data_IF_367893814154
#
_entry.id   IF_367893814154
#
_cell.length_a   1.000
_cell.length_b   1.000
_cell.length_c   1.000
_cell.angle_alpha   90.00
_cell.angle_beta   90.00
_cell.angle_gamma   90.00
#
_symmetry.space_group_name_H-M   'P 1'
#
loop_
_entity.id
_entity.type
_entity.pdbx_description
1 polymer ?
#
# COMPACT_ATOMS: atom_id res chain seq x y z
N UNK A 1 7.57 17.37 -31.30
CA UNK A 1 9.11 16.76 -30.70
C UNK A 1 9.90 17.31 -30.04
N UNK A 2 9.46 17.16 -28.48
CA UNK A 2 10.74 18.05 -28.04
C UNK A 2 12.26 17.17 -28.02
N UNK A 3 13.36 17.55 -27.79
CA UNK A 3 14.22 16.53 -27.55
C UNK A 3 15.05 17.52 -26.30
N UNK A 4 15.44 16.41 -25.21
CA UNK A 4 15.59 17.10 -24.50
C UNK A 4 17.23 16.69 -23.45
N UNK A 5 17.70 17.09 -22.76
CA UNK A 5 18.95 16.20 -22.44
C UNK A 5 19.22 16.68 -21.37
N UNK A 6 19.43 15.64 -20.36
CA UNK A 6 19.77 15.76 -19.04
C UNK A 6 21.30 15.57 -18.33
N UNK A 7 22.02 16.26 -17.60
CA UNK A 7 23.36 15.62 -17.47
C UNK A 7 23.45 14.96 -15.99
N UNK A 8 23.59 13.98 -15.86
CA UNK A 8 23.95 13.16 -14.67
C UNK A 8 25.41 13.40 -14.04
N UNK A 9 25.60 14.75 -12.94
CA UNK A 9 26.77 14.71 -12.57
C UNK A 9 27.46 13.41 -11.73
N UNK A 10 26.81 12.82 -10.76
CA UNK A 10 27.42 11.76 -10.59
C UNK A 10 27.78 10.62 -11.25
N UNK A 11 27.63 10.13 -12.68
CA UNK A 11 27.86 9.26 -12.99
C UNK A 11 28.76 9.54 -14.45
N UNK A 12 28.82 11.00 -14.59
CA UNK A 12 29.18 11.48 -15.87
C UNK A 12 28.22 10.82 -17.35
N UNK A 13 26.95 10.78 -16.79
CA UNK A 13 26.40 9.99 -17.60
C UNK A 13 25.35 11.38 -18.52
N UNK A 14 24.75 11.05 -20.03
CA UNK A 14 24.30 12.29 -20.34
C UNK A 14 22.87 10.92 -20.76
N UNK A 15 22.28 11.75 -20.35
CA UNK A 15 20.58 11.14 -21.04
C UNK A 15 20.07 12.05 -22.03
N UNK A 16 19.65 11.39 -22.90
CA UNK A 16 18.81 12.03 -23.95
C UNK A 16 17.64 11.69 -24.19
N UNK A 17 16.65 12.08 -23.93
CA UNK A 17 15.28 12.02 -24.42
C UNK A 17 14.31 12.36 -25.61
N UNK A 18 13.61 11.70 -26.33
CA UNK A 18 13.11 12.31 -27.54
C UNK A 18 11.51 11.79 -27.49
N UNK A 19 10.73 13.22 -26.72
CA UNK A 19 9.38 12.85 -26.81
C UNK A 19 8.43 12.52 -28.01
N UNK A 20 8.06 11.50 -28.54
CA UNK A 20 6.41 11.65 -29.53
C UNK A 20 7.26 10.61 -30.99
N UNK A 21 8.09 9.68 -30.61
CA UNK A 21 8.29 8.29 -32.12
C UNK A 21 7.68 7.15 -31.64
N UNK A 22 6.21 7.14 -31.67
CA UNK A 22 6.22 5.69 -32.05
C UNK A 22 7.03 4.94 -32.83
N UNK A 23 7.50 3.77 -32.50
CA UNK A 23 7.71 2.73 -33.09
C UNK A 23 9.31 2.74 -33.91
N UNK A 24 10.20 3.33 -33.39
CA UNK A 24 11.50 3.40 -34.56
C UNK A 24 12.71 2.48 -34.50
N UNK A 25 12.00 1.69 -33.29
CA UNK A 25 12.39 0.52 -32.99
C UNK A 25 11.41 -0.75 -33.75
N UNK A 26 10.30 -0.60 -34.36
CA UNK A 26 9.10 -1.43 -34.81
C UNK A 26 9.60 -1.02 -36.43
N UNK A 27 9.88 -0.38 -36.82
CA UNK A 27 10.22 -0.02 -38.07
C UNK A 27 11.69 -0.45 -38.31
N UNK A 28 12.89 -0.52 -37.73
CA UNK A 28 14.00 -0.95 -37.77
C UNK A 28 14.15 -2.64 -37.32
N UNK A 29 13.53 -3.54 -36.73
CA UNK A 29 13.49 -4.43 -35.80
C UNK A 29 12.33 -5.50 -36.94
N UNK A 30 11.51 -5.15 -37.43
CA UNK A 30 10.90 -5.72 -38.19
C UNK A 30 9.53 -6.22 -36.98
N UNK A 31 8.76 -6.98 -38.05
CA UNK A 31 7.54 -6.88 -36.87
C UNK A 31 7.12 -8.34 -35.71
N UNK A 32 7.33 -7.69 -34.37
CA UNK A 32 7.27 -8.78 -33.43
C UNK A 32 7.77 -8.01 -32.24
N UNK A 33 9.14 -6.62 -32.04
CA UNK A 33 9.18 -6.09 -31.08
C UNK A 33 7.80 -5.79 -30.07
N UNK A 34 7.53 -6.62 -28.74
CA UNK A 34 7.11 -6.12 -27.74
C UNK A 34 7.67 -4.81 -26.72
N UNK A 35 6.61 -3.91 -26.88
CA UNK A 35 6.74 -2.45 -25.91
C UNK A 35 6.96 -2.91 -24.59
N UNK A 36 8.15 -2.60 -24.35
CA UNK A 36 8.58 -2.47 -22.85
C UNK A 36 8.43 -1.06 -22.22
N UNK A 37 7.99 -0.80 -21.44
CA UNK A 37 7.48 0.86 -20.92
C UNK A 37 8.99 1.36 -21.23
N UNK A 38 9.77 0.77 -20.54
CA UNK A 38 11.00 1.22 -21.00
C UNK A 38 12.47 0.70 -21.49
N UNK A 39 12.73 0.57 -22.61
CA UNK A 39 13.92 0.24 -22.77
C UNK A 39 15.03 1.15 -23.20
N UNK A 40 16.59 0.43 -22.90
CA UNK A 40 17.60 1.18 -22.66
C UNK A 40 18.51 0.67 -23.74
N UNK A 41 19.74 1.24 -24.52
CA UNK A 41 20.59 1.46 -25.25
C UNK A 41 22.08 1.67 -24.66
N UNK A 42 23.29 1.01 -24.65
CA UNK A 42 24.20 1.50 -23.94
C UNK A 42 25.46 1.51 -25.33
N UNK A 43 25.75 2.57 -25.56
CA UNK A 43 26.65 2.50 -26.56
C UNK A 43 28.10 2.41 -26.18
N UNK A 44 28.61 0.96 -26.47
CA UNK A 44 30.08 0.46 -26.10
C UNK A 44 31.51 1.55 -26.56
N UNK A 45 31.29 2.46 -27.62
CA UNK A 45 32.30 3.46 -27.29
C UNK A 45 32.37 4.48 -26.65
N UNK A 46 31.06 4.94 -26.42
CA UNK A 46 31.18 6.45 -26.04
C UNK A 46 30.37 6.02 -24.55
N UNK A 47 30.07 5.51 -24.08
CA UNK A 47 29.29 4.74 -23.18
C UNK A 47 27.98 5.86 -22.56
N UNK A 48 27.10 6.19 -23.64
CA UNK A 48 26.30 6.86 -23.75
C UNK A 48 24.93 5.76 -23.80
N UNK A 49 23.98 6.48 -22.43
CA UNK A 49 22.76 5.59 -22.35
C UNK A 49 21.91 6.21 -23.31
N UNK A 50 20.91 5.55 -23.67
CA UNK A 50 19.49 6.11 -24.38
C UNK A 50 18.83 5.18 -23.93
N UNK A 51 17.64 6.08 -23.40
CA UNK A 51 16.41 5.26 -22.73
C UNK A 51 15.38 5.57 -23.81
N UNK A 52 14.24 4.99 -24.05
CA UNK A 52 13.22 5.16 -24.90
C UNK A 52 11.88 4.76 -23.68
N UNK A 53 10.82 5.27 -23.69
CA UNK A 53 10.04 5.27 -23.62
C UNK A 53 8.62 4.95 -24.18
N UNK A 54 7.80 4.09 -24.63
CA UNK A 54 6.39 4.04 -25.37
C UNK A 54 5.97 4.75 -24.44
N UNK A 55 5.36 5.77 -25.39
CA UNK A 55 4.25 6.74 -24.78
C UNK A 55 2.68 6.09 -25.38
N UNK A 56 2.50 4.87 -26.28
CA UNK A 56 1.42 4.16 -26.35
C UNK A 56 1.20 3.19 -25.39
N UNK A 57 2.41 2.47 -24.17
CA UNK A 57 2.49 1.56 -23.73
C UNK A 57 1.38 1.78 -22.47
N UNK A 58 0.36 0.80 -22.37
CA UNK A 58 -0.73 0.74 -21.57
C UNK A 58 -0.12 0.91 -20.00
N UNK A 59 -0.65 1.40 -19.43
CA UNK A 59 0.37 1.52 -17.98
C UNK A 59 -0.50 0.37 -17.20
N UNK A 60 0.21 -0.76 -16.38
CA UNK A 60 0.07 -1.95 -15.70
C UNK A 60 -1.09 -1.81 -14.65
N UNK A 61 -1.32 -0.45 -14.20
CA UNK A 61 -1.94 -0.39 -13.63
C UNK A 61 -3.03 0.93 -14.01
N UNK A 62 -4.01 1.22 -14.55
CA UNK A 62 -4.73 2.53 -14.17
C UNK A 62 -4.68 3.33 -12.88
N UNK A 63 -4.88 4.64 -12.92
CA UNK A 63 -5.46 5.90 -12.06
C UNK A 63 -6.67 4.84 -11.02
N UNK A 64 -7.48 4.67 -11.97
CA UNK A 64 -8.95 4.35 -11.56
C UNK A 64 -8.55 2.79 -11.04
N UNK A 65 -7.59 1.95 -11.50
CA UNK A 65 -7.44 0.95 -10.61
C UNK A 65 -7.15 0.81 -9.12
N UNK A 66 -5.94 1.63 -9.37
CA UNK A 66 -5.53 2.27 -7.79
C UNK A 66 -6.78 2.52 -6.74
N UNK A 67 -7.51 3.65 -7.56
CA UNK A 67 -8.58 4.11 -7.02
C UNK A 67 -9.35 3.45 -5.78
N UNK A 68 -9.72 2.12 -7.46
CA UNK A 68 -10.82 1.26 -6.71
C UNK A 68 -10.46 0.41 -6.04
N UNK A 69 -8.98 0.12 -5.96
CA UNK A 69 -7.93 -0.56 -4.63
C UNK A 69 -8.51 0.09 -3.48
N UNK A 70 -7.97 0.98 -3.57
CA UNK A 70 -7.78 2.23 -2.22
C UNK A 70 -9.55 2.27 -1.25
N UNK A 71 -10.43 2.38 -2.21
CA UNK A 71 -11.88 1.75 -1.64
C UNK A 71 -12.38 0.89 -1.13
N UNK A 72 -11.85 -0.41 -1.40
CA UNK A 72 -11.97 -1.51 -1.22
C UNK A 72 -11.03 -1.87 0.29
N UNK A 73 -10.00 -1.41 -0.13
CA UNK A 73 -8.62 -1.08 0.89
C UNK A 73 -9.44 -0.53 1.99
N UNK A 74 -9.90 0.47 2.02
CA UNK A 74 -10.38 1.49 3.22
C UNK A 74 -11.72 0.52 3.88
N UNK A 75 -12.90 0.11 2.49
CA UNK A 75 -13.95 -0.33 3.41
C UNK A 75 -13.25 -1.44 4.31
N UNK A 76 -12.28 -2.75 4.22
CA UNK A 76 -11.83 -3.35 4.81
C UNK A 76 -11.08 -2.55 6.34
N UNK A 77 -10.23 -1.92 6.30
CA UNK A 77 -10.16 -1.18 7.41
C UNK A 77 -10.87 -0.75 8.37
N UNK A 78 -11.96 0.11 7.62
CA UNK A 78 -13.08 0.51 8.45
C UNK A 78 -13.60 -0.83 9.03
N UNK A 79 -14.30 -1.75 8.45
CA UNK A 79 -14.81 -3.19 9.33
C UNK A 79 -13.59 -3.95 10.11
N UNK A 80 -12.74 -3.75 10.32
CA UNK A 80 -11.29 -4.24 11.09
C UNK A 80 -11.87 -3.86 11.91
N UNK A 81 -11.64 -2.07 12.07
CA UNK A 81 -11.67 -1.21 13.49
C UNK A 81 -12.93 -1.46 14.11
N UNK A 82 -14.26 -1.35 13.67
CA UNK A 82 -15.68 -2.12 13.79
C UNK A 82 -15.51 -3.42 14.94
N UNK A 83 -14.61 -4.51 13.97
CA UNK A 83 -14.56 -5.44 15.17
C UNK A 83 -13.24 -5.21 16.44
N UNK A 84 -12.94 -4.45 15.98
CA UNK A 84 -11.56 -3.98 17.43
C UNK A 84 -12.34 -3.60 18.28
N UNK A 85 -12.87 -2.76 17.78
CA UNK A 85 -13.92 -2.07 19.10
C UNK A 85 -14.90 -2.75 19.79
N UNK A 86 -15.41 -3.51 19.36
CA UNK A 86 -16.06 -4.89 19.76
C UNK A 86 -15.48 -5.73 20.44
N UNK A 87 -14.35 -6.24 20.22
CA UNK A 87 -13.73 -6.97 20.84
C UNK A 87 -13.07 -6.57 21.86
N UNK A 88 -12.69 -4.92 21.86
CA UNK A 88 -12.61 -4.57 23.31
C UNK A 88 -13.16 -4.48 24.09
N UNK A 89 -14.97 -3.89 23.42
CA UNK A 89 -16.15 -4.08 24.49
C UNK A 89 -16.49 -5.01 25.02
N UNK A 90 -16.14 -6.30 24.27
CA UNK A 90 -16.28 -7.53 24.70
C UNK A 90 -15.73 -7.99 25.84
N UNK A 91 -14.19 -7.64 25.96
CA UNK A 91 -12.93 -7.74 26.96
C UNK A 91 -13.40 -7.12 27.97
N UNK A 92 -13.21 -5.95 27.94
CA UNK A 92 -13.84 -5.03 29.21
C UNK A 92 -15.19 -5.58 29.97
N UNK A 93 -16.35 -5.32 29.32
CA UNK A 93 -17.23 -5.65 29.87
C UNK A 93 -18.03 -6.64 30.59
N UNK A 94 -17.44 -7.75 30.40
CA UNK A 94 -17.42 -9.22 31.20
C UNK A 94 -17.07 -8.85 32.64
N UNK A 95 -15.54 -8.25 32.52
CA UNK A 95 -15.05 -8.26 33.58
C UNK A 95 -15.20 -7.33 34.20
N UNK A 96 -15.60 -6.25 33.99
CA UNK A 96 -16.28 -4.73 35.02
C UNK A 96 -17.30 -5.63 35.61
N UNK A 97 -18.21 -6.30 34.76
CA UNK A 97 -19.84 -6.61 35.69
C UNK A 97 -19.22 -7.49 36.81
N UNK A 98 -18.38 -8.45 36.50
CA UNK A 98 -18.31 -9.79 37.70
C UNK A 98 -17.20 -9.01 38.38
N UNK A 99 -16.60 -7.87 38.35
CA UNK A 99 -15.53 -7.08 39.92
C UNK A 99 -17.05 -7.05 40.46
N UNK A 100 -17.56 -5.81 39.85
CA UNK A 100 -19.01 -5.06 40.72
C UNK A 100 -19.53 -6.15 41.38
N UNK A 101 -19.62 -7.50 40.87
CA UNK A 101 -20.97 -8.54 41.53
C UNK A 101 -20.25 -9.05 42.57
N UNK A 102 -18.78 -9.04 42.41
CA UNK A 102 -18.09 -10.04 43.82
C UNK A 102 -18.01 -8.41 44.95
N UNK A 103 -17.95 -7.12 44.49
CA UNK A 103 -18.13 -6.49 45.83
C UNK A 103 -19.41 -6.27 46.24
N UNK A 104 -20.45 -6.40 45.41
CA UNK A 104 -21.27 -6.51 45.74
C UNK A 104 -21.85 -7.46 47.40
N UNK A 105 -21.78 -8.99 46.63
CA UNK A 105 -21.14 -10.40 47.41
C UNK A 105 -20.43 -9.91 48.71
N UNK A 106 -19.63 -9.05 48.41
CA UNK A 106 -18.64 -8.88 49.62
C UNK A 106 -19.22 -7.69 50.44
N UNK A 107 -19.87 -7.13 49.84
CA UNK A 107 -20.50 -5.79 50.95
C UNK A 107 -22.19 -6.10 51.83
N UNK A 108 -22.54 -7.38 51.59
CA UNK A 108 -23.98 -8.13 51.85
C UNK A 108 -22.98 -8.36 53.69
N UNK A 109 -23.86 -8.80 54.49
CA UNK A 109 -23.95 -8.08 55.89
C UNK A 109 -23.93 -9.94 56.56
N UNK A 110 -22.91 -10.12 56.75
CA UNK A 110 -22.65 -11.67 57.50
C UNK A 110 -23.92 -12.26 57.95
N UNK A 111 -24.36 -13.08 57.72
CA UNK A 111 -25.81 -13.92 57.71
C UNK A 111 -25.53 -14.82 58.75
N UNK A 112 -23.99 -15.28 59.26
CA UNK A 112 -23.95 -16.39 60.25
C UNK A 112 -24.48 -15.55 62.24
N UNK A 113 -25.71 -16.49 62.60
CA UNK A 113 -25.87 -15.90 63.69
C UNK A 113 -24.75 -16.40 64.50
N UNK A 114 -24.24 -15.91 65.36
CA UNK A 114 -23.05 -15.82 66.62
C UNK A 114 -24.17 -16.44 67.58
N UNK A 115 -23.25 -17.95 67.81
CA UNK A 115 -23.73 -18.77 69.06
C UNK A 115 -23.72 -17.98 70.20
N UNK A 116 -24.98 -17.89 70.80
CA UNK A 116 -25.42 -17.31 71.45
C UNK A 116 -24.60 -18.32 73.23
N UNK A 117 -23.92 -17.99 73.48
CA UNK A 117 -23.20 -18.63 74.91
C UNK A 117 -23.76 -18.58 75.93
N UNK A 118 -24.53 -19.51 76.25
CA UNK A 118 -25.84 -19.33 78.33
C UNK A 118 -24.49 -19.60 78.90
#
# INVERSE_FOLDING_TARGET
MTQGYLFLPDTGGRVKWLDGTPGFWKTVMGIGAKSAELTSKRCGECGFVEFYVDTDAKPVKTLQSIDDENERLRNLVTKLQERVANLETIATDPGERTARAIDELRSLPDATPKPTKD
#
